data_IF_449034075155
#
_entry.id   IF_449034075155
#
_cell.length_a   1.000
_cell.length_b   1.000
_cell.length_c   1.000
_cell.angle_alpha   90.00
_cell.angle_beta   90.00
_cell.angle_gamma   90.00
#
_symmetry.space_group_name_H-M   'P 1'
#
loop_
_entity.id
_entity.type
_entity.pdbx_description
1 polymer ?
#
# COMPACT_ATOMS: atom_id res chain seq x y z
N UNK A 1 -34.09 26.93 -16.21
CA UNK A 1 -32.76 27.06 -15.58
C UNK A 1 -33.47 26.27 -14.56
N UNK A 2 -32.20 25.54 -13.83
CA UNK A 2 -32.14 24.73 -12.72
C UNK A 2 -32.36 25.81 -11.34
N UNK A 3 -33.60 26.12 -10.63
CA UNK A 3 -33.24 26.38 -9.50
C UNK A 3 -32.68 24.78 -8.67
N UNK A 4 -31.74 24.81 -8.39
CA UNK A 4 -30.77 24.13 -7.22
C UNK A 4 -30.01 25.25 -6.06
N UNK A 5 -30.08 26.39 -5.76
CA UNK A 5 -29.63 26.81 -4.63
C UNK A 5 -30.17 26.01 -3.30
N UNK A 6 -29.08 24.73 -3.03
CA UNK A 6 -29.06 24.26 -1.93
C UNK A 6 -29.69 25.32 -0.70
N UNK A 7 -30.44 24.95 0.24
CA UNK A 7 -30.67 25.52 1.16
C UNK A 7 -29.83 25.69 2.03
N UNK A 8 -29.09 27.02 2.29
CA UNK A 8 -27.69 27.10 3.36
C UNK A 8 -28.06 26.77 4.60
N UNK A 9 -29.16 26.53 4.99
CA UNK A 9 -29.21 26.17 6.34
C UNK A 9 -29.45 24.33 6.87
N UNK A 10 -30.53 23.90 5.56
CA UNK A 10 -30.35 22.39 5.27
C UNK A 10 -28.85 22.05 5.26
N UNK A 11 -27.70 22.58 3.94
CA UNK A 11 -26.30 22.53 4.36
C UNK A 11 -25.75 22.79 5.81
N UNK A 12 -26.15 23.52 6.69
CA UNK A 12 -25.41 23.81 7.83
C UNK A 12 -25.40 22.73 8.67
N UNK A 13 -26.47 22.56 9.21
CA UNK A 13 -27.24 21.31 9.90
C UNK A 13 -26.65 20.00 9.65
N UNK A 14 -26.18 19.80 8.10
CA UNK A 14 -25.68 18.68 8.01
C UNK A 14 -24.25 18.30 8.32
N UNK A 15 -23.87 19.86 8.10
CA UNK A 15 -21.94 19.73 8.78
C UNK A 15 -22.29 19.83 10.04
N UNK A 16 -22.74 20.59 10.50
CA UNK A 16 -23.09 20.41 12.12
C UNK A 16 -22.89 19.06 12.71
N UNK A 17 -23.69 18.41 12.28
CA UNK A 17 -23.90 16.70 12.83
C UNK A 17 -23.09 16.10 12.05
N UNK A 18 -22.20 15.92 10.84
CA UNK A 18 -21.02 15.44 10.82
C UNK A 18 -19.92 15.80 11.72
N UNK A 19 -19.81 17.55 12.14
CA UNK A 19 -18.78 17.54 12.97
C UNK A 19 -18.90 17.13 14.11
N UNK A 20 -20.32 16.89 14.90
CA UNK A 20 -20.66 15.90 15.73
C UNK A 20 -19.68 14.72 15.65
N UNK A 21 -20.42 13.88 14.67
CA UNK A 21 -20.16 12.44 15.08
C UNK A 21 -19.11 12.30 14.24
N UNK A 22 -18.01 13.38 13.88
CA UNK A 22 -16.57 13.72 13.71
C UNK A 22 -15.49 13.20 15.22
N UNK A 23 -16.46 14.51 16.27
CA UNK A 23 -15.72 14.23 17.25
C UNK A 23 -15.87 13.60 18.21
N UNK A 24 -17.36 12.52 18.03
CA UNK A 24 -17.45 11.62 18.67
C UNK A 24 -17.00 10.41 18.44
N UNK A 25 -16.47 10.39 17.21
CA UNK A 25 -15.41 9.17 17.05
C UNK A 25 -14.14 9.54 17.11
N UNK A 26 -13.49 10.56 16.87
CA UNK A 26 -12.28 10.95 17.25
C UNK A 26 -12.66 10.82 19.24
N UNK A 27 -13.06 10.99 19.88
CA UNK A 27 -13.29 10.89 21.46
C UNK A 27 -13.15 9.66 21.69
N UNK A 28 -13.60 8.60 21.05
CA UNK A 28 -13.80 7.25 21.45
C UNK A 28 -12.58 6.23 20.29
N UNK A 29 -11.81 6.98 19.68
CA UNK A 29 -10.54 6.67 18.92
C UNK A 29 -9.34 6.80 20.27
N UNK A 30 -9.34 5.80 21.12
CA UNK A 30 -8.38 6.00 22.18
C UNK A 30 -6.84 5.41 22.34
N UNK A 31 -6.95 4.05 21.67
CA UNK A 31 -5.91 3.33 21.44
C UNK A 31 -4.79 3.28 20.21
N UNK A 32 -3.42 3.83 20.54
CA UNK A 32 -2.65 4.32 19.93
C UNK A 32 -2.04 2.60 19.20
N UNK A 33 -2.11 2.31 18.31
CA UNK A 33 -1.61 1.15 17.61
C UNK A 33 -1.07 1.31 16.72
N UNK A 34 -0.03 0.29 16.21
CA UNK A 34 0.10 0.04 14.53
C UNK A 34 -0.84 -0.27 13.71
N UNK A 35 -0.83 0.42 12.35
CA UNK A 35 -2.33 0.33 11.44
C UNK A 35 -1.86 -0.56 10.37
N UNK A 36 -2.25 -1.69 9.93
CA UNK A 36 -2.85 -2.47 8.46
C UNK A 36 -2.96 -1.87 7.92
N UNK A 37 -2.97 -1.74 6.79
CA UNK A 37 -3.44 -1.01 5.41
C UNK A 37 -3.07 -1.92 4.62
N UNK A 38 -4.41 -2.16 3.68
CA UNK A 38 -4.45 -3.15 2.31
C UNK A 38 -5.12 -2.12 1.13
N UNK A 39 -4.41 -1.37 0.25
CA UNK A 39 -4.34 -0.90 -1.03
C UNK A 39 -4.60 -2.14 -1.78
N UNK A 40 -5.66 -2.65 -2.85
CA UNK A 40 -6.55 -3.37 -3.42
C UNK A 40 -6.91 -2.57 -4.51
N UNK A 41 -7.70 -3.86 -5.27
CA UNK A 41 -8.44 -3.23 -6.52
C UNK A 41 -7.64 -3.28 -7.76
N UNK A 42 -8.07 -2.99 -8.98
CA UNK A 42 -7.66 -2.79 -10.22
C UNK A 42 -7.64 -1.50 -10.92
N UNK A 43 -7.68 -0.58 -9.78
CA UNK A 43 -7.64 0.78 -9.78
C UNK A 43 -6.15 0.93 -9.92
N UNK A 44 -5.55 1.92 -10.69
CA UNK A 44 -4.34 3.35 -10.49
C UNK A 44 -4.31 3.90 -8.81
N UNK A 45 -3.51 3.86 -8.43
CA UNK A 45 -3.53 4.43 -6.89
C UNK A 45 -2.70 3.47 -5.65
N UNK A 46 -2.39 2.46 -6.02
CA UNK A 46 -2.49 1.58 -4.59
C UNK A 46 -1.04 2.36 -4.25
N UNK A 47 0.26 1.60 -5.06
CA UNK A 47 1.24 2.21 -4.86
C UNK A 47 1.64 3.54 -4.37
N UNK A 48 0.97 3.88 -5.75
CA UNK A 48 1.47 5.94 -5.29
C UNK A 48 1.08 6.48 -3.59
N UNK A 49 -0.17 5.45 -3.15
CA UNK A 49 -0.91 5.52 -2.34
C UNK A 49 0.17 5.83 -1.14
N UNK A 50 0.41 4.49 -0.77
CA UNK A 50 1.21 3.69 -0.30
C UNK A 50 3.35 4.34 0.07
N UNK A 51 3.38 5.00 -1.58
CA UNK A 51 4.63 5.65 -1.26
C UNK A 51 4.41 7.08 -0.65
N UNK A 52 3.26 7.60 -0.84
CA UNK A 52 2.31 8.48 -0.21
C UNK A 52 2.80 8.79 1.32
N UNK A 53 2.72 7.49 1.84
CA UNK A 53 2.22 7.13 3.22
C UNK A 53 3.79 7.04 3.60
N UNK A 54 4.88 6.50 3.09
CA UNK A 54 6.31 6.24 3.18
C UNK A 54 6.75 8.32 3.36
N UNK A 55 6.53 8.88 2.25
CA UNK A 55 7.18 10.36 2.31
C UNK A 55 6.15 10.90 3.39
N UNK A 56 4.87 11.04 3.90
CA UNK A 56 4.70 11.46 5.32
C UNK A 56 5.25 10.86 6.67
N UNK A 57 5.39 9.46 6.55
CA UNK A 57 6.26 9.27 7.74
C UNK A 57 8.15 9.81 7.60
N UNK A 58 8.28 9.43 7.05
CA UNK A 58 10.06 10.03 6.68
C UNK A 58 9.74 12.03 6.93
N UNK A 59 8.76 12.07 6.63
CA UNK A 59 8.26 14.22 7.07
C UNK A 59 8.51 14.23 8.75
N UNK A 60 7.78 12.71 9.27
CA UNK A 60 7.45 13.08 10.78
C UNK A 60 8.91 12.18 11.65
N UNK A 61 9.75 12.57 10.37
CA UNK A 61 11.27 11.39 10.94
C UNK A 61 11.27 10.03 11.76
N UNK A 62 10.53 9.29 11.19
CA UNK A 62 10.16 7.98 10.95
C UNK A 62 11.04 6.81 10.27
N UNK A 63 12.09 5.98 10.86
CA UNK A 63 12.14 4.77 9.89
C UNK A 63 11.38 4.27 9.12
N UNK A 64 11.31 3.90 7.86
CA UNK A 64 10.56 2.82 7.29
C UNK A 64 11.55 1.76 6.30
N UNK A 65 10.82 0.94 6.05
CA UNK A 65 11.64 -0.16 5.42
C UNK A 65 10.59 -0.10 3.97
N UNK A 66 11.14 -0.26 2.90
CA UNK A 66 10.57 -0.88 1.62
C UNK A 66 10.82 -1.85 0.93
N UNK A 67 9.79 -2.71 0.72
CA UNK A 67 9.76 -4.24 -0.16
C UNK A 67 8.61 -4.42 -1.46
N UNK A 68 9.55 -4.01 -2.48
CA UNK A 68 8.75 -4.25 -3.91
C UNK A 68 8.74 -5.37 -3.96
N UNK A 69 7.85 -5.97 -4.37
CA UNK A 69 7.90 -7.46 -5.03
C UNK A 69 6.90 -7.23 -6.40
N UNK A 70 8.28 -8.20 -7.24
CA UNK A 70 7.30 -8.70 -8.45
C UNK A 70 7.62 -7.39 -9.64
N UNK A 71 8.49 -6.57 -9.73
CA UNK A 71 9.04 -5.52 -10.30
C UNK A 71 9.68 -6.04 -11.29
N UNK A 72 9.68 -5.07 -12.44
CA UNK A 72 10.23 -4.89 -13.95
C UNK A 72 11.66 -4.59 -13.47
N UNK A 73 12.50 -4.67 -14.69
CA UNK A 73 13.73 -4.09 -14.78
C UNK A 73 13.40 -2.63 -14.92
N UNK A 74 12.95 -1.79 -14.80
CA UNK A 74 12.55 -0.54 -14.92
C UNK A 74 12.49 0.28 -13.37
N UNK A 75 13.57 1.17 -13.28
CA UNK A 75 13.59 2.20 -12.13
C UNK A 75 11.96 2.51 -12.42
N UNK A 76 11.58 3.21 -11.45
CA UNK A 76 10.29 4.51 -10.94
C UNK A 76 10.99 5.30 -10.17
N UNK A 77 10.37 6.67 -10.94
CA UNK A 77 10.56 7.55 -9.75
C UNK A 77 10.44 7.29 -7.94
N UNK A 78 9.96 6.77 -7.94
CA UNK A 78 9.36 6.34 -6.08
C UNK A 78 10.98 5.79 -5.58
N UNK A 79 12.00 4.44 -6.68
CA UNK A 79 12.93 4.15 -6.57
C UNK A 79 14.16 4.71 -7.02
N UNK A 80 13.96 5.99 -7.56
CA UNK A 80 15.11 6.91 -7.88
C UNK A 80 15.01 8.43 -6.55
N UNK A 81 14.01 8.02 -6.02
CA UNK A 81 13.59 9.60 -4.96
C UNK A 81 14.30 8.91 -4.05
N UNK A 82 13.16 7.70 -3.24
CA UNK A 82 13.49 7.14 -1.70
C UNK A 82 14.64 6.45 -1.21
N UNK A 83 14.97 6.02 -2.11
CA UNK A 83 16.35 5.04 -2.12
C UNK A 83 17.51 5.49 -0.96
N UNK A 84 18.14 6.29 -1.72
CA UNK A 84 18.95 7.69 -1.13
C UNK A 84 19.11 8.55 0.49
N UNK A 85 17.46 8.53 0.70
CA UNK A 85 16.80 8.87 1.60
C UNK A 85 17.39 8.48 2.93
N UNK A 86 17.95 9.84 4.06
CA UNK A 86 17.73 8.95 5.64
C UNK A 86 16.69 8.07 5.66
N UNK A 87 16.95 7.37 6.86
CA UNK A 87 15.90 6.40 7.77
C UNK A 87 14.75 5.48 6.64
N UNK A 88 15.73 5.87 4.90
CA UNK A 88 14.59 4.69 4.08
C UNK A 88 15.92 3.07 3.70
N UNK A 89 15.54 1.83 4.15
CA UNK A 89 15.71 0.73 3.57
C UNK A 89 15.27 0.23 2.20
N UNK A 90 15.49 0.49 1.47
CA UNK A 90 14.84 0.14 0.18
C UNK A 90 15.29 -1.13 -0.80
N UNK A 91 13.78 -2.43 -0.87
CA UNK A 91 14.29 -3.47 -1.60
C UNK A 91 13.41 -3.90 -2.61
N UNK A 92 14.22 -3.72 -3.66
CA UNK A 92 13.62 -4.65 -4.56
C UNK A 92 13.92 -6.12 -5.60
N UNK A 93 12.68 -6.17 -5.30
CA UNK A 93 13.21 -7.87 -5.44
C UNK A 93 12.03 -8.36 -6.91
N UNK A 94 13.05 -9.33 -7.73
CA UNK A 94 12.14 -9.86 -8.85
C UNK A 94 13.04 -9.27 -9.90
N UNK A 95 13.13 -10.18 -11.03
CA UNK A 95 13.73 -9.83 -12.44
C UNK A 95 12.97 -9.20 -13.29
N UNK A 96 11.36 -8.78 -13.19
CA UNK A 96 10.78 -8.42 -13.66
C UNK A 96 9.90 -9.76 -14.29
N UNK A 97 9.15 -9.20 -14.76
CA UNK A 97 7.98 -10.66 -15.80
C UNK A 97 8.60 -10.15 -17.09
N UNK A 98 9.95 -10.83 -17.30
CA UNK A 98 9.78 -11.25 -18.67
C UNK A 98 9.17 -12.59 -19.12
N UNK A 99 8.25 -11.89 -20.02
CA UNK A 99 7.40 -12.72 -20.90
C UNK A 99 8.08 -14.08 -21.32
N UNK A 100 9.41 -13.45 -21.88
CA UNK A 100 10.13 -15.04 -22.55
C UNK A 100 10.60 -15.78 -21.63
N UNK A 101 10.72 -16.00 -20.27
CA UNK A 101 11.13 -16.97 -19.70
C UNK A 101 10.18 -17.24 -17.85
N UNK A 102 8.96 -18.23 -17.97
CA UNK A 102 8.13 -18.49 -17.12
C UNK A 102 8.80 -19.36 -15.80
N UNK A 103 9.88 -19.00 -15.55
CA UNK A 103 10.35 -20.07 -14.37
C UNK A 103 9.61 -20.02 -12.93
N UNK A 104 8.77 -20.21 -13.05
CA UNK A 104 7.82 -20.20 -11.31
C UNK A 104 8.89 -20.18 -10.22
N UNK A 105 10.18 -21.36 -10.32
CA UNK A 105 10.54 -21.84 -9.55
C UNK A 105 11.21 -20.77 -9.16
N UNK A 106 12.17 -19.35 -10.01
CA UNK A 106 13.01 -18.37 -10.03
C UNK A 106 11.78 -17.48 -9.47
N UNK A 107 10.64 -17.28 -9.58
CA UNK A 107 9.77 -16.40 -9.37
C UNK A 107 9.68 -16.64 -7.36
N UNK A 108 9.36 -17.88 -7.41
CA UNK A 108 9.00 -18.46 -5.81
C UNK A 108 10.66 -18.18 -5.01
N UNK A 109 11.36 -18.55 -5.68
CA UNK A 109 12.63 -18.03 -4.96
C UNK A 109 12.75 -16.64 -4.79
N UNK A 110 12.90 -15.54 -5.56
CA UNK A 110 12.60 -14.36 -5.32
C UNK A 110 12.00 -13.78 -4.41
N UNK A 111 10.19 -14.00 -4.48
CA UNK A 111 9.14 -13.72 -3.86
C UNK A 111 9.46 -14.19 -2.25
N UNK A 112 10.60 -15.84 -2.20
CA UNK A 112 10.95 -15.96 -0.54
C UNK A 112 11.93 -15.14 -0.39
N UNK A 113 12.79 -14.77 -0.91
CA UNK A 113 14.06 -14.08 -0.63
C UNK A 113 13.63 -12.91 0.19
N UNK A 114 12.79 -11.93 -0.77
CA UNK A 114 11.90 -10.87 -0.25
C UNK A 114 11.12 -10.70 0.81
N UNK A 115 10.92 -11.69 0.97
CA UNK A 115 9.69 -12.00 2.11
C UNK A 115 10.95 -12.32 3.37
N UNK A 116 11.85 -12.74 3.13
CA UNK A 116 12.97 -12.76 4.76
C UNK A 116 13.56 -11.35 5.12
N UNK A 117 13.13 -10.71 3.96
CA UNK A 117 13.66 -8.86 4.44
C UNK A 117 12.54 -8.68 4.72
N UNK A 118 11.14 -8.90 4.31
CA UNK A 118 10.17 -8.15 4.88
C UNK A 118 10.31 -8.46 6.24
N UNK A 119 10.03 -10.04 6.37
CA UNK A 119 9.94 -10.49 7.51
C UNK A 119 10.74 -10.62 9.31
N UNK A 120 12.36 -9.71 8.35
CA UNK A 120 13.13 -8.79 9.69
C UNK A 120 13.06 -7.48 9.85
N UNK A 121 12.31 -6.94 8.81
CA UNK A 121 11.70 -5.73 8.95
C UNK A 121 10.54 -5.47 9.98
N UNK A 122 10.07 -6.70 10.01
CA UNK A 122 8.81 -6.82 10.52
C UNK A 122 9.00 -7.20 12.09
N UNK A 123 9.99 -7.61 12.42
CA UNK A 123 10.21 -7.72 13.80
C UNK A 123 11.34 -6.88 14.38
N UNK A 124 11.62 -5.93 13.75
CA UNK A 124 12.43 -4.94 13.98
C UNK A 124 11.72 -3.70 14.65
N UNK A 125 11.46 -3.63 16.07
CA UNK A 125 10.95 -2.57 16.41
C UNK A 125 11.58 -0.96 16.15
N UNK A 126 12.81 -0.70 15.43
CA UNK A 126 13.25 0.34 14.74
C UNK A 126 12.84 0.92 13.68
N UNK A 127 11.79 -0.39 12.81
CA UNK A 127 11.31 0.50 11.92
C UNK A 127 10.19 0.73 12.05
N UNK A 128 8.91 1.89 11.94
CA UNK A 128 7.73 2.70 12.51
C UNK A 128 7.20 2.71 11.39
N UNK A 129 7.46 2.09 10.26
CA UNK A 129 6.77 1.90 8.75
C UNK A 129 7.03 0.52 7.72
N UNK A 130 6.56 -0.28 7.36
CA UNK A 130 6.90 -0.95 6.62
C UNK A 130 5.70 -0.92 5.39
N UNK A 131 6.76 -0.53 4.13
CA UNK A 131 5.54 -0.83 2.85
C UNK A 131 6.15 -2.00 2.11
N UNK A 132 4.82 -2.83 1.82
CA UNK A 132 5.23 -4.22 1.60
C UNK A 132 4.28 -4.24 -0.09
N UNK A 133 4.77 -3.42 -0.84
CA UNK A 133 4.09 -3.24 -2.38
C UNK A 133 4.23 -4.03 -3.39
N UNK A 134 3.30 -4.51 -3.99
CA UNK A 134 2.71 -5.48 -4.88
C UNK A 134 2.58 -7.07 -3.95
N UNK A 135 3.07 -7.08 -3.03
CA UNK A 135 3.21 -8.61 -2.32
C UNK A 135 1.73 -8.98 -2.51
N UNK A 136 0.34 -8.66 -2.62
CA UNK A 136 -1.00 -9.07 -3.07
C UNK A 136 -1.02 -9.86 -4.42
N UNK A 137 0.12 -9.55 -5.10
CA UNK A 137 0.32 -9.98 -6.06
C UNK A 137 1.34 -11.63 -6.30
N UNK A 138 1.87 -11.80 -5.18
CA UNK A 138 3.19 -12.81 -5.15
C UNK A 138 1.89 -13.69 -4.48
N UNK A 139 1.36 -12.93 -3.66
CA UNK A 139 0.18 -14.11 -2.71
C UNK A 139 -0.87 -14.79 -3.88
N UNK A 140 -1.11 -13.71 -4.43
CA UNK A 140 -2.49 -14.19 -5.61
C UNK A 140 -1.83 -15.65 -6.19
N UNK A 141 -0.57 -15.46 -7.25
CA UNK A 141 -0.15 -16.17 -7.51
C UNK A 141 0.38 -17.30 -6.83
N UNK A 142 1.09 -17.66 -5.24
CA UNK A 142 1.12 -18.75 -4.86
C UNK A 142 2.47 -18.84 -4.66
N UNK A 143 3.31 -17.46 -4.52
CA UNK A 143 4.81 -17.62 -4.50
C UNK A 143 5.31 -17.92 -2.97
N UNK A 144 4.29 -16.89 -2.25
CA UNK A 144 4.76 -17.54 -0.85
C UNK A 144 3.56 -17.74 0.05
N UNK A 145 4.14 -18.53 1.25
CA UNK A 145 2.94 -19.33 1.99
C UNK A 145 2.31 -18.12 2.70
N UNK A 146 0.83 -18.01 2.76
CA UNK A 146 -0.19 -17.24 3.07
C UNK A 146 -0.18 -17.21 4.90
N UNK A 147 -0.51 -18.41 5.34
CA UNK A 147 -0.17 -18.42 6.74
C UNK A 147 0.66 -18.09 7.28
N UNK A 148 2.46 -17.98 7.05
CA UNK A 148 3.12 -17.65 6.97
C UNK A 148 3.46 -16.29 7.07
N UNK A 149 2.92 -15.77 5.99
CA UNK A 149 3.12 -14.20 5.79
C UNK A 149 1.54 -13.49 6.99
N UNK A 150 0.63 -13.69 7.06
CA UNK A 150 -0.14 -13.59 7.92
C UNK A 150 0.12 -13.56 9.29
N UNK A 151 1.22 -14.77 10.07
CA UNK A 151 1.53 -14.89 10.87
C UNK A 151 2.46 -13.95 11.14
N UNK A 152 3.23 -13.36 10.50
CA UNK A 152 4.54 -12.68 10.38
C UNK A 152 3.98 -11.19 11.12
N UNK A 153 2.90 -10.82 9.86
CA UNK A 153 2.03 -9.27 10.00
C UNK A 153 1.68 -9.34 11.27
N UNK A 154 0.68 -10.36 11.82
CA UNK A 154 -0.01 -10.77 13.03
C UNK A 154 1.09 -10.24 14.22
N UNK A 155 2.50 -10.47 14.29
CA UNK A 155 3.01 -10.69 15.55
C UNK A 155 4.01 -9.55 15.27
N UNK A 156 3.76 -8.52 14.42
CA UNK A 156 4.92 -7.38 14.31
C UNK A 156 5.03 -6.58 15.70
N UNK A 157 5.71 -5.64 16.10
CA UNK A 157 5.76 -4.46 16.74
C UNK A 157 4.65 -3.63 16.71
N UNK A 158 4.27 -3.48 18.34
CA UNK A 158 2.72 -2.70 18.57
C UNK A 158 2.54 -1.84 17.39
N UNK A 159 3.37 -1.00 17.69
CA UNK A 159 3.49 0.34 17.09
C UNK A 159 3.64 0.46 15.56
N UNK A 160 4.35 -0.39 14.93
CA UNK A 160 4.46 -0.63 13.52
C UNK A 160 3.54 -0.53 12.51
N UNK A 161 3.32 0.63 11.77
CA UNK A 161 2.40 0.76 10.56
C UNK A 161 2.97 -0.30 9.32
N UNK A 162 2.16 -1.11 9.01
CA UNK A 162 2.26 -1.69 7.41
C UNK A 162 1.29 -1.23 6.81
N UNK A 163 1.94 -1.09 5.21
CA UNK A 163 0.85 -1.14 4.19
C UNK A 163 1.51 -2.42 2.87
N UNK A 164 0.17 -2.43 2.87
CA UNK A 164 0.23 -3.69 1.36
C UNK A 164 -0.47 -3.12 0.44
N UNK A 165 0.42 -3.47 -0.86
CA UNK A 165 -0.47 -2.97 -1.71
C UNK A 165 -0.52 -4.42 -3.12
N UNK A 166 -0.92 -3.87 -4.06
CA UNK A 166 -1.25 -4.72 -5.14
C UNK A 166 -2.71 -5.40 -5.60
N UNK A 167 -3.26 -5.95 -6.83
CA UNK A 167 -4.16 -6.42 -6.73
C UNK A 167 -4.71 -7.59 -6.32
N UNK A 168 -5.70 -8.29 -6.33
CA UNK A 168 -6.21 -9.28 -6.02
C UNK A 168 -5.49 -9.58 -4.06
N UNK A 169 -5.75 -8.77 -3.21
CA UNK A 169 -5.50 -9.14 -2.18
C UNK A 169 -6.53 -9.98 -1.36
N UNK A 170 -5.54 -11.19 -1.00
CA UNK A 170 -6.09 -12.59 0.07
C UNK A 170 -7.25 -11.80 0.95
N UNK A 171 -8.39 -12.67 1.01
CA UNK A 171 -9.20 -12.63 2.13
C UNK A 171 -8.84 -12.25 3.58
N UNK A 172 -7.90 -13.29 3.77
CA UNK A 172 -7.58 -14.02 4.96
C UNK A 172 -6.54 -12.58 5.25
N UNK A 173 -6.25 -11.75 4.65
CA UNK A 173 -5.45 -10.28 4.99
C UNK A 173 -6.20 -9.33 4.79
N UNK A 174 -7.48 -9.07 3.87
CA UNK A 174 -8.37 -8.45 4.25
C UNK A 174 -9.17 -8.46 5.56
N UNK A 175 -9.32 -9.38 5.98
CA UNK A 175 -10.17 -9.90 7.33
C UNK A 175 -8.86 -9.51 8.60
N UNK A 176 -7.71 -9.65 8.00
CA UNK A 176 -6.38 -9.32 9.31
C UNK A 176 -6.28 -7.80 9.63
N UNK A 177 -6.49 -7.28 8.41
CA UNK A 177 -6.16 -5.56 8.11
C UNK A 177 -6.98 -4.40 8.71
N UNK A 178 -6.57 -3.67 9.81
CA UNK A 178 -7.62 -2.55 10.19
C UNK A 178 -7.74 -1.78 8.93
N UNK A 179 -7.35 -1.69 7.95
CA UNK A 179 -8.03 -0.72 6.94
C UNK A 179 -7.64 -1.10 5.25
N UNK A 180 -8.69 -1.49 4.77
CA UNK A 180 -8.94 -1.33 3.51
C UNK A 180 -9.35 -1.02 2.24
N UNK A 181 -8.75 -0.48 1.36
CA UNK A 181 -9.17 0.27 0.17
C UNK A 181 -9.09 -0.30 -0.75
N UNK A 182 -10.26 -0.35 -1.69
CA UNK A 182 -10.82 -1.27 -3.33
C UNK A 182 -10.60 0.43 -3.90
N UNK A 183 -9.40 0.35 -4.78
CA UNK A 183 -9.13 1.18 -6.00
C UNK A 183 -10.31 0.53 -6.86
N UNK A 184 -11.47 1.16 -7.37
CA UNK A 184 -11.80 0.82 -8.50
C UNK A 184 -11.69 1.71 -10.33
N UNK A 185 -11.94 1.57 -11.13
CA UNK A 185 -11.37 1.52 -12.10
C UNK A 185 -12.76 2.24 -12.84
N UNK A 186 -12.60 4.01 -12.70
CA UNK A 186 -14.32 4.40 -12.67
C UNK A 186 -13.75 5.53 -14.95
N UNK A 187 -12.76 5.34 -14.60
CA UNK A 187 -12.14 5.52 -15.86
C UNK A 187 -10.37 5.65 -15.90
N UNK A 188 -9.79 5.39 -17.02
CA UNK A 188 -8.08 5.29 -17.43
C UNK A 188 -7.95 6.00 -18.53
N UNK A 189 -6.90 6.12 -18.32
CA UNK A 189 -6.51 7.43 -19.65
C UNK A 189 -6.23 5.98 -21.05
N UNK A 190 -5.70 5.28 -20.14
CA UNK A 190 -4.70 4.20 -21.48
C UNK A 190 -6.14 3.60 -22.02
N UNK A 191 -6.53 3.15 -20.96
CA UNK A 191 -8.02 2.03 -21.71
C UNK A 191 -9.01 2.63 -22.65
N UNK A 192 -9.43 3.85 -21.93
CA UNK A 192 -10.14 5.09 -22.98
C UNK A 192 -10.12 5.86 -24.10
N UNK A 193 -8.79 6.31 -23.75
CA UNK A 193 -8.06 7.32 -24.27
C UNK A 193 -6.91 6.67 -25.00
N UNK A 194 -6.42 6.11 -25.02
CA UNK A 194 -4.87 5.60 -25.42
C UNK A 194 -3.84 6.06 -25.44
N UNK A 195 -4.14 7.16 -24.35
CA UNK A 195 -2.99 7.37 -23.52
C UNK A 195 -1.59 6.73 -22.94
N UNK A 196 -0.32 6.82 -23.62
CA UNK A 196 0.61 5.93 -23.08
C UNK A 196 1.02 6.35 -21.68
N UNK A 197 2.01 5.58 -21.24
CA UNK A 197 2.51 5.77 -19.91
C UNK A 197 3.44 6.98 -19.67
N UNK A 198 3.59 8.16 -19.05
CA UNK A 198 4.13 9.22 -18.84
C UNK A 198 4.99 9.56 -17.60
N UNK A 199 6.26 10.14 -17.53
CA UNK A 199 7.24 9.72 -16.48
C UNK A 199 6.54 11.31 -15.45
N UNK A 200 6.11 10.76 -14.40
CA UNK A 200 5.71 11.03 -13.32
C UNK A 200 4.25 11.05 -12.92
N UNK A 201 3.87 9.96 -13.90
CA UNK A 201 2.10 9.31 -13.84
C UNK A 201 2.12 7.88 -13.68
N UNK A 202 2.93 7.47 -14.41
CA UNK A 202 3.06 5.68 -14.36
C UNK A 202 4.38 5.26 -14.36
N UNK A 203 5.29 6.53 -14.79
CA UNK A 203 6.67 5.94 -15.33
C UNK A 203 8.01 6.58 -13.97
#
# INVERSE_FOLDING_TARGET
MRENAKDPERHARRMAAKQKVMQDRIARAQNEKGVLLVLTGPGKGKSSSGFGMVARALGHGMKVGVVQFIKGKFTTGEDTFFRDLPNVDYHVMGDGYTWDTQDRQKDVQAAEAAWEIASNMLKDPSYDMVLLDELNIALRYEYLDLDRVLDDLFNRPEMQHVTVTGRYAPKELIELADTVTEMKVVKHAFKDQGIKAQKGVEL
#
